data_IF_691985210686
#
_entry.id   IF_691985210686
#
_cell.length_a   1.000
_cell.length_b   1.000
_cell.length_c   1.000
_cell.angle_alpha   90.00
_cell.angle_beta   90.00
_cell.angle_gamma   90.00
#
_symmetry.space_group_name_H-M   'P 1'
#
loop_
_entity.id
_entity.type
_entity.pdbx_description
1 polymer ?
#
# COMPACT_ATOMS: atom_id res chain seq x y z
N UNK A 1 -33.68 -1.56 -5.74
CA UNK A 1 -32.54 -2.22 -6.52
C UNK A 1 -31.98 -2.18 -5.46
N UNK A 2 -31.27 -3.81 -5.46
CA UNK A 2 -30.79 -4.39 -4.35
C UNK A 2 -29.22 -4.19 -4.20
N UNK A 3 -28.84 -3.13 -3.46
CA UNK A 3 -27.29 -2.90 -3.03
C UNK A 3 -26.88 -4.41 -2.59
N UNK A 4 -26.59 -5.36 -2.87
CA UNK A 4 -25.95 -6.94 -2.51
C UNK A 4 -24.35 -6.80 -2.73
N UNK A 5 -23.57 -6.05 -1.29
CA UNK A 5 -21.79 -6.23 -1.19
C UNK A 5 -21.85 -7.31 -0.74
N UNK A 6 -21.29 -8.31 -1.58
CA UNK A 6 -21.03 -9.72 -0.78
C UNK A 6 -19.07 -9.73 -0.33
N UNK A 7 -19.12 -10.09 0.51
CA UNK A 7 -17.60 -10.03 1.65
C UNK A 7 -16.65 -10.32 0.40
N UNK A 8 -15.79 -9.49 0.00
CA UNK A 8 -14.29 -10.41 -0.59
C UNK A 8 -13.56 -11.34 -0.34
N UNK A 9 -14.32 -12.95 -0.16
CA UNK A 9 -13.16 -14.09 -0.14
C UNK A 9 -12.51 -14.35 -1.13
N UNK A 10 -11.23 -14.15 -0.50
CA UNK A 10 -9.76 -14.24 -1.57
C UNK A 10 -9.95 -15.44 -2.33
N UNK A 11 -10.29 -15.24 -3.77
CA UNK A 11 -9.62 -16.03 -4.52
C UNK A 11 -8.57 -16.05 -5.09
N UNK A 12 -8.05 -16.71 -5.66
CA UNK A 12 -6.89 -17.06 -5.83
C UNK A 12 -6.75 -16.36 -7.44
N UNK A 13 -7.05 -14.99 -7.72
CA UNK A 13 -6.70 -13.98 -8.92
C UNK A 13 -5.56 -14.69 -9.94
N UNK A 14 -6.34 -15.65 -10.81
CA UNK A 14 -5.35 -15.84 -12.21
C UNK A 14 -5.11 -14.60 -13.21
N UNK A 15 -5.80 -13.39 -13.02
CA UNK A 15 -5.50 -12.30 -13.73
C UNK A 15 -6.32 -11.26 -13.26
N UNK A 16 -5.22 -10.01 -12.40
CA UNK A 16 -6.07 -8.89 -11.99
C UNK A 16 -6.63 -8.32 -13.46
N UNK A 17 -8.14 -8.12 -13.12
CA UNK A 17 -8.73 -6.66 -13.72
C UNK A 17 -8.67 -5.51 -13.42
N UNK A 18 -8.76 -4.44 -14.46
CA UNK A 18 -9.15 -2.87 -13.95
C UNK A 18 -9.02 -2.90 -12.52
N UNK A 19 -10.71 -3.32 -12.35
CA UNK A 19 -11.39 -3.13 -11.27
C UNK A 19 -10.79 -3.55 -10.58
N UNK A 20 -10.05 -4.77 -10.07
CA UNK A 20 -9.73 -5.43 -9.02
C UNK A 20 -8.26 -4.45 -8.55
N UNK A 21 -7.60 -4.06 -9.25
CA UNK A 21 -6.44 -3.01 -8.69
C UNK A 21 -6.93 -1.71 -8.35
N UNK A 22 -8.41 -1.37 -8.71
CA UNK A 22 -8.72 0.14 -8.30
C UNK A 22 -9.05 -0.48 -6.40
N UNK A 23 -9.37 -1.64 -5.98
CA UNK A 23 -10.03 -2.27 -4.62
C UNK A 23 -9.01 -2.34 -4.07
N UNK A 24 -7.15 -2.90 -4.27
CA UNK A 24 -6.17 -2.99 -4.06
C UNK A 24 -5.24 -1.61 -3.90
N UNK A 25 -5.89 -1.48 -4.53
CA UNK A 25 -4.35 0.39 -4.92
C UNK A 25 -4.27 1.22 -4.17
N UNK A 26 -5.00 1.09 -2.63
CA UNK A 26 -4.81 1.84 -1.94
C UNK A 26 -3.05 0.57 -0.80
N UNK A 27 -3.50 -0.55 -0.79
CA UNK A 27 -2.69 -1.50 -0.18
C UNK A 27 -1.65 -1.46 -0.99
N UNK A 28 -1.46 -1.11 -2.13
CA UNK A 28 -0.33 -1.57 -3.43
C UNK A 28 0.68 -0.05 -3.26
N UNK A 29 0.00 1.05 -2.77
CA UNK A 29 0.61 2.43 -2.72
C UNK A 29 0.98 2.30 -1.33
N UNK A 30 0.49 1.75 -0.08
CA UNK A 30 0.56 1.79 1.03
C UNK A 30 1.97 0.30 1.32
N UNK A 31 2.45 -0.33 0.33
CA UNK A 31 3.12 -1.27 0.76
C UNK A 31 2.84 -2.05 1.64
N UNK A 32 1.76 -2.64 1.82
CA UNK A 32 0.53 -3.25 2.33
C UNK A 32 0.33 -4.79 1.41
N UNK A 33 0.60 -4.54 0.15
CA UNK A 33 0.52 -6.17 -0.68
C UNK A 33 1.66 -7.11 -0.25
N UNK A 34 0.65 -8.65 -0.21
CA UNK A 34 1.88 -9.80 -0.39
C UNK A 34 3.07 -9.40 -1.71
N UNK A 35 3.90 -10.21 -1.46
CA UNK A 35 4.84 -10.38 -2.97
C UNK A 35 4.17 -10.61 -4.07
N UNK A 36 2.94 -11.68 -3.96
CA UNK A 36 2.27 -12.53 -5.17
C UNK A 36 1.52 -11.37 -5.70
N UNK A 37 0.81 -10.86 -4.77
CA UNK A 37 -0.04 -9.75 -4.89
C UNK A 37 0.68 -8.72 -5.91
N UNK A 38 1.71 -7.98 -5.45
CA UNK A 38 2.71 -7.19 -5.72
C UNK A 38 3.02 -7.50 -7.24
N UNK A 39 3.35 -8.97 -7.49
CA UNK A 39 4.08 -9.67 -9.04
C UNK A 39 2.54 -9.17 -9.63
N UNK A 40 1.32 -9.29 -9.50
CA UNK A 40 0.21 -9.28 -10.22
C UNK A 40 0.16 -8.36 -10.83
N UNK A 41 0.05 -7.18 -10.17
CA UNK A 41 -0.45 -5.82 -10.25
C UNK A 41 0.56 -4.85 -10.84
N UNK A 42 1.87 -5.20 -10.58
CA UNK A 42 3.26 -4.76 -11.54
C UNK A 42 2.81 -5.55 -13.25
N UNK A 43 2.37 -6.69 -13.38
CA UNK A 43 2.56 -7.37 -14.82
C UNK A 43 0.97 -6.71 -15.11
N UNK A 44 -0.17 -6.33 -14.40
CA UNK A 44 -0.95 -5.44 -15.11
C UNK A 44 -0.62 -4.39 -15.66
N UNK A 45 0.05 -3.65 -14.47
CA UNK A 45 0.44 -2.14 -14.52
C UNK A 45 1.47 -1.85 -16.17
N UNK A 46 2.15 -2.82 -15.85
CA UNK A 46 3.29 -2.82 -17.27
C UNK A 46 2.17 -3.14 -18.82
N UNK A 47 0.92 -3.62 -18.85
CA UNK A 47 0.25 -3.65 -20.05
C UNK A 47 -1.07 -2.68 -20.58
N UNK A 48 -1.22 -2.23 -19.41
CA UNK A 48 -2.74 -1.41 -19.33
C UNK A 48 -2.11 -0.01 -18.58
N UNK A 49 -2.34 0.77 -19.82
CA UNK A 49 -1.99 2.23 -19.74
C UNK A 49 -2.84 3.36 -18.92
N UNK A 50 -4.24 3.01 -19.13
CA UNK A 50 -5.73 3.08 -17.91
C UNK A 50 -5.25 3.40 -16.52
N UNK A 51 -4.44 1.59 -15.79
CA UNK A 51 -4.07 1.99 -14.94
C UNK A 51 -3.21 3.02 -13.99
N UNK A 52 -2.15 2.51 -15.03
CA UNK A 52 -0.95 3.76 -14.44
C UNK A 52 -1.05 5.09 -14.51
N UNK A 53 -2.19 5.27 -15.23
CA UNK A 53 -2.69 6.66 -15.26
C UNK A 53 -3.68 7.23 -13.87
N UNK A 54 -3.89 6.33 -13.58
CA UNK A 54 -4.77 6.07 -11.94
C UNK A 54 -3.95 6.03 -11.12
N UNK A 55 -3.04 5.21 -10.97
CA UNK A 55 -2.03 5.01 -10.10
C UNK A 55 -1.17 5.97 -10.16
N UNK A 56 -0.73 6.94 -11.50
CA UNK A 56 -0.18 8.49 -10.92
C UNK A 56 -1.09 9.63 -10.03
N UNK A 57 -2.39 9.48 -10.88
CA UNK A 57 -3.18 10.03 -9.74
C UNK A 57 -3.07 9.93 -8.54
N UNK A 58 -3.50 8.68 -8.18
CA UNK A 58 -3.20 8.24 -6.43
C UNK A 58 -1.84 9.03 -5.59
N UNK A 59 -0.88 8.41 -6.63
CA UNK A 59 0.49 9.06 -6.10
C UNK A 59 0.64 10.52 -5.67
N UNK A 60 0.01 11.58 -7.01
CA UNK A 60 -0.15 12.97 -6.82
C UNK A 60 -0.78 13.23 -5.48
N UNK A 61 -2.10 12.94 -5.53
CA UNK A 61 -2.47 13.07 -4.11
C UNK A 61 -2.13 12.76 -2.66
N UNK A 62 -1.53 11.85 -2.62
CA UNK A 62 -0.52 11.16 -1.87
C UNK A 62 0.38 11.99 -1.43
N UNK A 63 0.97 12.55 -2.35
CA UNK A 63 1.98 13.29 -2.65
C UNK A 63 1.56 14.56 -1.73
N UNK A 64 0.73 15.21 -2.52
CA UNK A 64 0.15 16.60 -2.11
C UNK A 64 -0.13 16.86 -0.86
N UNK A 65 -0.91 15.37 -0.09
CA UNK A 65 -1.40 15.10 1.35
C UNK A 65 0.00 15.09 2.52
N UNK A 66 0.70 14.39 1.73
CA UNK A 66 2.42 14.73 2.51
C UNK A 66 3.08 15.48 2.72
N UNK A 67 2.92 16.66 1.87
CA UNK A 67 3.60 17.87 2.15
C UNK A 67 2.87 18.97 2.24
N UNK A 68 1.62 18.91 3.17
CA UNK A 68 0.43 19.85 3.46
C UNK A 68 0.05 19.84 4.60
N UNK A 69 0.44 18.04 5.14
CA UNK A 69 -0.68 17.31 6.25
C UNK A 69 -0.11 16.35 6.93
N UNK A 70 1.17 16.73 6.68
CA UNK A 70 2.04 15.90 7.49
C UNK A 70 3.17 17.03 8.38
N UNK A 71 2.31 16.49 10.05
CA UNK A 71 3.09 16.78 11.32
C UNK A 71 4.05 15.62 11.47
N UNK A 72 5.40 16.63 11.70
CA UNK A 72 6.20 15.93 12.68
C UNK A 72 6.13 15.25 13.99
N UNK A 73 6.38 13.72 13.85
CA UNK A 73 6.17 13.01 15.20
C UNK A 73 6.90 13.54 16.28
N UNK A 74 5.99 13.59 17.81
CA UNK A 74 6.87 14.08 18.32
C UNK A 74 7.64 13.35 18.71
N UNK A 75 9.25 14.39 19.62
CA UNK A 75 10.30 13.87 19.83
C UNK A 75 10.72 12.71 21.11
N UNK A 76 9.70 12.59 21.71
CA UNK A 76 9.63 11.74 22.51
C UNK A 76 9.20 10.81 22.38
N UNK A 77 8.74 10.88 21.17
CA UNK A 77 7.52 9.31 20.31
C UNK A 77 9.14 8.82 19.49
N UNK A 78 10.13 9.32 18.96
CA UNK A 78 10.73 9.12 18.20
C UNK A 78 11.85 8.37 19.20
N UNK A 79 12.11 9.21 20.24
CA UNK A 79 13.16 8.64 20.75
C UNK A 79 12.98 7.15 21.52
N UNK A 80 12.07 7.41 21.85
CA UNK A 80 10.93 5.45 22.75
C UNK A 80 10.89 4.84 21.29
N UNK A 81 10.71 4.93 20.20
CA UNK A 81 10.96 4.03 19.04
C UNK A 81 12.57 3.67 18.95
N UNK A 82 12.86 5.02 18.49
CA UNK A 82 14.91 4.99 18.03
C UNK A 82 14.74 3.47 19.56
N UNK A 83 14.92 3.70 20.44
CA UNK A 83 15.66 3.14 22.01
C UNK A 83 15.56 1.68 22.00
N UNK A 84 13.86 1.45 22.17
CA UNK A 84 13.20 0.31 22.00
C UNK A 84 13.96 -0.78 20.43
N UNK A 85 14.28 -0.30 18.98
CA UNK A 85 14.77 -0.67 18.06
C UNK A 85 15.97 -1.34 17.74
N UNK A 86 17.17 -0.02 18.95
CA UNK A 86 18.56 -0.68 18.98
C UNK A 86 18.39 -1.75 20.02
N UNK A 87 17.70 -1.74 21.03
CA UNK A 87 17.79 -3.07 22.15
C UNK A 87 17.30 -4.42 21.33
N UNK A 88 16.29 -4.11 20.45
CA UNK A 88 15.96 -5.70 19.70
C UNK A 88 17.01 -6.22 18.81
N UNK A 89 17.62 -4.47 17.52
CA UNK A 89 18.57 -5.70 16.87
C UNK A 89 19.96 -5.45 17.67
N UNK A 90 20.16 -5.13 18.78
CA UNK A 90 21.24 -6.15 19.55
C UNK A 90 21.11 -7.39 19.93
N UNK A 91 20.06 -7.35 20.33
CA UNK A 91 19.72 -9.07 21.36
C UNK A 91 19.18 -9.99 19.97
N UNK A 92 18.76 -9.24 19.04
CA UNK A 92 18.52 -10.42 17.59
C UNK A 92 20.02 -10.87 16.89
N UNK A 93 20.96 -10.57 17.03
CA UNK A 93 22.54 -10.64 16.24
C UNK A 93 23.34 -10.81 17.31
N UNK A 94 22.73 -11.36 18.82
CA UNK A 94 24.09 -11.66 19.56
C UNK A 94 23.16 -13.00 20.03
#
# INVERSE_FOLDING_TARGET
MNDNVEPNAGTPRRDIECRDLVDVLYEYVDGGCDENLRAQLQEHLDNCPSCVEKLGVEREIRQLLRVRCAQAAPVELRSRITTQLRVVYRTSRG
#
